data_IF_474139283320
#
_entry.id   IF_474139283320
#
_cell.length_a   1.000
_cell.length_b   1.000
_cell.length_c   1.000
_cell.angle_alpha   90.00
_cell.angle_beta   90.00
_cell.angle_gamma   90.00
#
_symmetry.space_group_name_H-M   'P 1'
#
loop_
_entity.id
_entity.type
_entity.pdbx_description
1 polymer ?
#
# COMPACT_ATOMS: atom_id res chain seq x y z
N UNK A 1 -10.14 -11.09 38.40
CA UNK A 1 -8.89 -11.54 38.11
C UNK A 1 -9.09 -11.93 36.83
N UNK A 2 -9.60 -12.27 36.34
CA UNK A 2 -10.08 -12.96 34.94
C UNK A 2 -10.22 -12.06 34.15
N UNK A 3 -10.96 -10.73 34.47
CA UNK A 3 -11.52 -9.89 33.32
C UNK A 3 -9.94 -8.48 33.24
N UNK A 4 -8.99 -8.82 34.22
CA UNK A 4 -8.27 -8.31 34.18
C UNK A 4 -6.88 -8.50 32.90
N UNK A 5 -6.70 -9.94 32.81
CA UNK A 5 -5.96 -10.54 31.94
C UNK A 5 -6.31 -10.83 30.63
N UNK A 6 -7.96 -10.64 30.43
CA UNK A 6 -8.34 -10.66 29.29
C UNK A 6 -8.21 -9.62 28.62
N UNK A 7 -8.44 -8.34 29.54
CA UNK A 7 -8.32 -6.86 29.19
C UNK A 7 -6.56 -6.80 28.82
N UNK A 8 -5.49 -6.95 29.30
CA UNK A 8 -4.15 -7.24 28.73
C UNK A 8 -3.88 -7.63 27.58
N UNK A 9 -4.53 -9.06 27.09
CA UNK A 9 -4.49 -9.54 26.16
C UNK A 9 -4.99 -8.89 24.87
N UNK A 10 -5.67 -8.30 25.11
CA UNK A 10 -6.87 -7.77 24.18
C UNK A 10 -5.95 -6.45 23.85
N UNK A 11 -4.99 -5.60 24.49
CA UNK A 11 -4.65 -4.64 24.56
C UNK A 11 -3.05 -4.57 24.02
N UNK A 12 -1.95 -5.77 23.89
CA UNK A 12 -1.41 -6.83 23.43
C UNK A 12 -1.86 -7.02 21.81
N UNK A 13 -2.79 -7.77 21.33
CA UNK A 13 -2.95 -7.68 20.32
C UNK A 13 -3.39 -6.68 19.48
N UNK A 14 -4.09 -5.67 20.04
CA UNK A 14 -4.19 -4.56 19.32
C UNK A 14 -3.04 -3.65 19.23
N UNK A 15 -1.69 -3.48 19.82
CA UNK A 15 -0.58 -3.15 19.66
C UNK A 15 -0.35 -3.80 18.98
N UNK A 16 -0.42 -4.95 18.25
CA UNK A 16 0.28 -5.97 17.87
C UNK A 16 -0.06 -5.67 16.39
N UNK A 17 -1.39 -5.36 16.12
CA UNK A 17 -1.66 -5.63 14.86
C UNK A 17 -1.72 -4.09 14.44
N UNK A 18 -1.49 -3.18 15.29
CA UNK A 18 -1.46 -1.34 14.79
C UNK A 18 -0.50 -1.58 14.39
N UNK A 19 0.84 -2.08 14.95
CA UNK A 19 2.04 -2.24 14.31
C UNK A 19 2.44 -2.92 13.24
N UNK A 20 1.89 -4.09 13.00
CA UNK A 20 1.38 -4.65 11.44
C UNK A 20 0.94 -4.20 11.17
N UNK A 21 -0.52 -3.69 10.54
CA UNK A 21 -1.18 -2.74 10.02
C UNK A 21 -0.27 -1.17 9.50
N UNK A 22 0.50 -0.91 10.54
CA UNK A 22 1.48 0.28 9.79
C UNK A 22 2.31 -0.13 9.05
N UNK A 23 3.14 -1.39 9.80
CA UNK A 23 4.10 -1.96 8.48
C UNK A 23 3.94 -2.09 7.11
N UNK A 24 2.63 -2.83 7.16
CA UNK A 24 1.63 -2.99 5.69
C UNK A 24 1.51 -1.77 4.83
N UNK A 25 0.57 -0.70 5.54
CA UNK A 25 0.29 0.62 4.91
C UNK A 25 1.85 0.99 4.45
N UNK A 26 2.87 1.41 5.19
CA UNK A 26 4.31 2.14 4.81
C UNK A 26 4.83 1.42 3.43
N UNK A 27 4.67 -0.19 3.57
CA UNK A 27 5.13 -0.98 2.40
C UNK A 27 4.29 -0.61 0.99
N UNK A 28 2.87 -0.10 0.94
CA UNK A 28 2.19 -0.43 -0.08
C UNK A 28 2.25 1.15 -0.12
N UNK A 29 2.48 2.03 0.18
CA UNK A 29 2.72 3.26 0.38
C UNK A 29 4.16 3.89 -1.19
N UNK A 30 5.21 2.70 -0.43
CA UNK A 30 6.41 2.81 -1.09
C UNK A 30 6.26 2.05 -2.15
N UNK A 31 5.89 0.81 -2.64
CA UNK A 31 5.23 0.10 -3.75
C UNK A 31 4.79 1.08 -4.97
N UNK A 32 3.69 1.46 -3.92
CA UNK A 32 2.77 2.35 -4.48
C UNK A 32 3.45 3.26 -5.38
N UNK A 33 4.28 4.53 -4.43
CA UNK A 33 5.20 5.35 -5.01
C UNK A 33 6.82 5.41 -6.33
N UNK A 34 6.83 4.22 -5.89
CA UNK A 34 7.25 3.58 -6.54
C UNK A 34 6.89 3.19 -8.01
N UNK A 35 5.75 2.50 -8.12
CA UNK A 35 4.93 2.20 -9.30
C UNK A 35 4.47 3.58 -10.00
N UNK A 36 4.40 5.00 -9.09
CA UNK A 36 3.19 6.03 -9.89
C UNK A 36 4.64 6.51 -10.77
N UNK A 37 6.23 6.54 -9.91
CA UNK A 37 7.12 7.34 -10.53
C UNK A 37 7.44 6.54 -11.69
N UNK A 38 7.76 5.31 -11.63
CA UNK A 38 8.09 4.71 -13.14
C UNK A 38 7.20 4.52 -14.09
N UNK A 39 6.11 4.62 -13.88
CA UNK A 39 4.76 4.77 -14.65
C UNK A 39 4.72 5.78 -15.61
N UNK A 40 5.28 7.26 -14.77
CA UNK A 40 5.18 9.03 -14.79
C UNK A 40 5.91 8.57 -15.65
N UNK A 41 7.73 8.56 -15.76
CA UNK A 41 8.56 8.43 -16.15
C UNK A 41 8.40 7.66 -17.63
N UNK A 42 7.39 6.52 -17.57
CA UNK A 42 7.58 5.71 -19.14
C UNK A 42 6.46 6.15 -19.82
N UNK A 43 5.59 7.11 -19.14
CA UNK A 43 4.42 7.81 -20.20
C UNK A 43 4.98 8.97 -20.63
N UNK A 44 5.34 9.73 -20.18
CA UNK A 44 6.65 11.05 -20.61
C UNK A 44 7.29 10.64 -21.81
N UNK A 45 8.40 9.73 -21.31
CA UNK A 45 9.28 9.37 -22.41
C UNK A 45 8.67 8.77 -23.50
N UNK A 46 6.94 8.38 -24.00
CA UNK A 46 6.43 7.83 -24.43
C UNK A 46 5.11 8.95 -25.01
N UNK A 47 5.13 9.84 -24.60
CA UNK A 47 4.70 10.86 -25.03
C UNK A 47 2.90 10.40 -25.06
N UNK A 48 2.55 9.63 -24.29
CA UNK A 48 1.20 8.79 -24.16
C UNK A 48 0.31 9.78 -23.42
N UNK A 49 -0.80 10.04 -23.54
CA UNK A 49 -2.21 10.56 -22.65
C UNK A 49 -2.30 9.63 -21.38
N UNK A 50 -2.46 10.73 -20.11
CA UNK A 50 -3.14 9.55 -18.67
C UNK A 50 -3.89 8.03 -19.43
N UNK A 51 -5.09 8.58 -20.16
CA UNK A 51 -6.19 7.62 -20.48
C UNK A 51 -5.33 6.14 -21.63
N UNK A 52 -5.05 6.62 -22.29
CA UNK A 52 -4.58 5.92 -23.19
C UNK A 52 -2.96 4.89 -22.66
N UNK A 53 -2.02 5.83 -21.96
CA UNK A 53 -1.24 4.63 -20.89
C UNK A 53 -1.99 3.65 -19.87
N UNK A 54 -3.38 4.25 -19.26
CA UNK A 54 -3.27 3.63 -18.21
C UNK A 54 -4.11 2.39 -18.95
N UNK A 55 -5.21 2.57 -19.73
CA UNK A 55 -5.64 1.39 -20.60
C UNK A 55 -4.43 0.39 -21.31
N UNK A 56 -3.85 0.82 -22.25
CA UNK A 56 -2.43 -0.14 -22.10
C UNK A 56 -2.01 -1.02 -21.01
N UNK A 57 -1.83 -0.19 -20.14
CA UNK A 57 -1.33 -1.27 -18.64
C UNK A 57 -2.33 -2.02 -18.24
N UNK A 58 -3.54 -1.95 -18.44
CA UNK A 58 -4.21 -2.59 -18.15
C UNK A 58 -4.90 -3.93 -18.93
N UNK A 59 -4.71 -3.49 -20.32
CA UNK A 59 -4.81 -4.43 -21.09
C UNK A 59 -3.66 -5.30 -22.01
N UNK A 60 -2.86 -4.83 -21.15
CA UNK A 60 -1.58 -5.43 -21.51
C UNK A 60 -0.45 -5.29 -22.88
N UNK A 61 -1.09 -4.71 -23.37
CA UNK A 61 -0.82 -4.19 -25.18
C UNK A 61 -0.27 -2.94 -25.01
#
# INVERSE_FOLDING_TARGET
>A
MILSHAAAVATFLTVVLAIAGALVALALLAAAGDFLARNHTMRVRRHQSVPVYYRHLVTGH
#
